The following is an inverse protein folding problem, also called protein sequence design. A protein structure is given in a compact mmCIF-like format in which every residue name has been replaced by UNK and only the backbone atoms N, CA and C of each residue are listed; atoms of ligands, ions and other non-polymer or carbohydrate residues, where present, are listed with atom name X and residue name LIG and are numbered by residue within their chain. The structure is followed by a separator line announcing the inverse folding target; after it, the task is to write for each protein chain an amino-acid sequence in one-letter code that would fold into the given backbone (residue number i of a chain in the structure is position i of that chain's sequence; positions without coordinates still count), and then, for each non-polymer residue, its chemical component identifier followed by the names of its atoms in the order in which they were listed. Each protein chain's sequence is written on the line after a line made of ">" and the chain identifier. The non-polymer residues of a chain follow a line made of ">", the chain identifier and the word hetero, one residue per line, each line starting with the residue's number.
data_IF_703817162924
#
_entry.id   IF_703817162924
#
_cell.length_a   1.000
_cell.length_b   1.000
_cell.length_c   1.000
_cell.angle_alpha   90.00
_cell.angle_beta   90.00
_cell.angle_gamma   90.00
#
_symmetry.space_group_name_H-M   'P 1'
#
loop_
_entity.id
_entity.type
_entity.pdbx_description
1 polymer ?
#
# COMPACT_ATOMS: atom_id res chain seq x y z
N UNK A 1 -13.92 -14.36 18.88
CA UNK A 1 -14.33 -14.75 20.71
C UNK A 1 -13.80 -15.97 20.55
N UNK A 2 -12.96 -16.82 21.27
CA UNK A 2 -12.67 -18.04 21.59
C UNK A 2 -14.42 -19.06 21.89
N UNK A 3 -14.83 -19.94 21.09
CA UNK A 3 -15.68 -20.52 21.50
C UNK A 3 -15.52 -21.54 22.86
N UNK A 4 -14.31 -21.58 23.28
CA UNK A 4 -14.20 -22.45 24.30
C UNK A 4 -14.14 -21.13 25.53
N UNK A 5 -13.79 -20.17 25.48
CA UNK A 5 -14.18 -18.57 26.29
C UNK A 5 -15.58 -18.42 26.76
N UNK A 6 -16.44 -18.85 25.82
CA UNK A 6 -17.73 -18.34 26.10
C UNK A 6 -18.31 -20.02 26.67
N UNK A 7 -17.89 -20.62 26.37
CA UNK A 7 -18.78 -22.21 26.75
C UNK A 7 -18.36 -22.27 28.49
N UNK A 8 -16.82 -21.91 28.94
CA UNK A 8 -16.59 -21.92 30.24
C UNK A 8 -17.07 -20.71 31.01
N UNK A 9 -17.77 -19.22 30.86
CA UNK A 9 -18.73 -18.39 31.48
C UNK A 9 -19.74 -18.93 31.27
N UNK A 10 -20.40 -19.72 30.52
CA UNK A 10 -21.75 -20.38 30.73
C UNK A 10 -21.70 -21.72 31.58
N UNK A 11 -21.06 -21.60 31.56
CA UNK A 11 -20.42 -23.39 32.73
C UNK A 11 -20.09 -22.67 33.91
N UNK A 12 -19.86 -21.56 33.87
CA UNK A 12 -19.89 -21.13 35.60
C UNK A 12 -20.72 -20.05 36.11
N UNK A 13 -21.26 -19.99 35.25
CA UNK A 13 -22.98 -18.95 35.15
C UNK A 13 -23.89 -20.41 35.85
N UNK A 14 -23.97 -20.97 35.31
CA UNK A 14 -24.85 -22.18 35.74
C UNK A 14 -24.55 -22.80 37.22
N UNK A 15 -23.32 -23.06 36.88
CA UNK A 15 -22.48 -23.78 38.44
C UNK A 15 -22.81 -22.92 39.28
N UNK A 16 -22.62 -21.68 39.28
CA UNK A 16 -22.60 -20.41 40.56
C UNK A 16 -24.38 -20.30 40.93
N UNK A 17 -24.94 -20.60 39.83
CA UNK A 17 -26.75 -20.63 40.10
C UNK A 17 -26.92 -21.54 40.93
N UNK A 18 -26.06 -22.98 40.35
CA UNK A 18 -26.82 -24.27 41.32
C UNK A 18 -26.29 -24.23 42.88
N UNK A 19 -25.39 -24.07 43.09
CA UNK A 19 -24.51 -23.62 44.44
C UNK A 19 -25.51 -22.87 45.27
N UNK A 20 -25.55 -21.46 44.31
CA UNK A 20 -26.60 -20.43 45.41
C UNK A 20 -28.22 -21.24 45.56
N UNK A 21 -28.69 -21.36 44.49
CA UNK A 21 -30.07 -22.38 44.73
C UNK A 21 -29.92 -23.51 45.76
N UNK A 22 -28.75 -24.62 45.80
CA UNK A 22 -28.76 -25.31 46.34
C UNK A 22 -28.53 -24.79 48.37
N UNK A 23 -27.51 -24.02 48.46
CA UNK A 23 -26.95 -23.43 49.86
C UNK A 23 -28.42 -22.84 50.23
N UNK A 24 -29.40 -22.08 49.59
CA UNK A 24 -30.81 -21.34 49.76
C UNK A 24 -31.75 -22.21 50.45
N UNK A 25 -31.58 -23.69 49.38
CA UNK A 25 -32.71 -24.74 50.16
C UNK A 25 -31.97 -25.37 51.43
N UNK A 26 -31.22 -25.03 51.13
CA UNK A 26 -30.76 -26.35 52.51
C UNK A 26 -30.69 -24.72 53.91
N UNK A 27 -30.28 -23.53 53.85
CA UNK A 27 -30.91 -22.79 54.99
C UNK A 27 -32.17 -22.88 55.38
N UNK A 28 -33.10 -23.28 53.87
CA UNK A 28 -34.90 -22.96 54.05
C UNK A 28 -35.45 -24.14 54.44
N UNK A 29 -34.84 -25.35 53.88
CA UNK A 29 -35.75 -26.52 54.58
C UNK A 29 -36.36 -26.86 55.64
N UNK A 30 -35.56 -26.85 56.98
CA UNK A 30 -35.48 -27.37 58.25
C UNK A 30 -36.85 -26.63 58.56
N UNK A 31 -37.39 -25.19 57.62
CA UNK A 31 -37.87 -24.43 58.74
C UNK A 31 -39.16 -24.59 58.22
N UNK A 32 -40.35 -25.12 56.89
CA UNK A 32 -41.11 -25.59 56.36
C UNK A 32 -41.13 -25.16 54.77
N UNK A 33 -42.18 -26.56 54.46
CA UNK A 33 -42.26 -26.30 53.09
C UNK A 33 -42.28 -24.68 52.32
N UNK A 34 -42.89 -23.83 52.69
CA UNK A 34 -43.44 -22.67 52.43
C UNK A 34 -41.68 -22.06 52.35
N UNK A 35 -40.92 -22.23 53.66
CA UNK A 35 -39.51 -21.51 53.54
C UNK A 35 -38.80 -22.60 52.70
N UNK A 36 -38.79 -23.53 52.11
CA UNK A 36 -38.31 -24.25 51.40
C UNK A 36 -37.91 -23.75 49.66
N UNK A 37 -39.48 -23.35 49.37
CA UNK A 37 -39.81 -22.79 48.33
C UNK A 37 -39.19 -20.66 47.74
N UNK A 38 -39.83 -20.32 49.37
CA UNK A 38 -38.71 -18.81 49.59
C UNK A 38 -37.18 -19.44 48.88
N UNK A 39 -36.99 -20.08 49.29
CA UNK A 39 -35.35 -20.55 49.47
C UNK A 39 -35.17 -20.60 47.77
N UNK A 40 -35.63 -21.46 47.00
CA UNK A 40 -35.86 -21.69 45.24
C UNK A 40 -35.91 -20.44 44.45
N UNK A 41 -36.77 -19.50 44.66
CA UNK A 41 -37.30 -18.91 44.05
C UNK A 41 -36.02 -17.50 44.10
N UNK A 42 -35.25 -17.55 45.62
CA UNK A 42 -34.18 -16.12 46.07
C UNK A 42 -32.61 -16.75 45.24
N UNK A 43 -33.18 -18.39 44.88
CA UNK A 43 -31.91 -18.50 44.32
C UNK A 43 -31.74 -18.62 42.42
N UNK A 44 -33.52 -18.62 42.14
CA UNK A 44 -33.61 -18.21 40.75
C UNK A 44 -33.28 -16.67 40.46
N UNK A 45 -33.86 -16.02 41.60
CA UNK A 45 -33.88 -14.66 41.40
C UNK A 45 -31.99 -14.26 40.89
N UNK A 46 -31.52 -14.56 42.20
CA UNK A 46 -30.24 -14.47 41.98
C UNK A 46 -29.35 -14.70 41.51
N UNK A 47 -29.55 -15.82 40.40
CA UNK A 47 -29.03 -16.30 39.21
C UNK A 47 -28.90 -15.56 38.04
N UNK A 48 -30.78 -15.04 38.10
CA UNK A 48 -31.25 -13.97 36.77
C UNK A 48 -30.30 -13.09 37.06
N UNK A 49 -30.22 -12.26 38.11
CA UNK A 49 -29.41 -11.04 37.80
C UNK A 49 -28.05 -11.22 37.77
N UNK A 50 -27.24 -11.73 38.38
CA UNK A 50 -25.82 -12.46 37.91
C UNK A 50 -25.93 -12.49 36.61
N UNK A 51 -26.70 -13.67 35.56
CA UNK A 51 -26.34 -13.31 34.29
C UNK A 51 -26.57 -12.05 33.66
N UNK A 52 -27.46 -11.36 33.60
CA UNK A 52 -27.93 -9.92 33.36
C UNK A 52 -26.58 -8.86 33.45
N UNK A 53 -26.02 -8.93 34.83
CA UNK A 53 -24.77 -8.14 34.85
C UNK A 53 -23.76 -8.57 34.45
N UNK A 54 -23.62 -9.99 34.02
CA UNK A 54 -22.61 -10.39 33.29
C UNK A 54 -22.93 -10.05 31.69
N UNK A 55 -23.96 -10.04 31.18
CA UNK A 55 -24.29 -9.77 29.78
C UNK A 55 -24.20 -8.38 29.54
N UNK A 56 -24.63 -7.76 30.70
CA UNK A 56 -24.74 -6.01 30.91
C UNK A 56 -22.72 -5.63 30.68
N UNK A 57 -22.11 -6.42 31.30
CA UNK A 57 -20.96 -6.34 31.30
C UNK A 57 -19.84 -6.73 29.71
N UNK A 58 -20.36 -7.45 29.09
CA UNK A 58 -20.14 -7.96 27.67
C UNK A 58 -20.35 -6.82 26.63
N UNK A 59 -21.67 -6.43 26.90
CA UNK A 59 -22.07 -5.50 26.19
C UNK A 59 -21.42 -4.01 26.37
N UNK A 60 -20.64 -3.79 27.63
CA UNK A 60 -20.26 -2.67 27.89
C UNK A 60 -18.39 -2.61 27.05
N UNK A 61 -18.68 -3.96 27.22
CA UNK A 61 -17.14 -4.26 26.33
C UNK A 61 -17.28 -4.20 24.73
N UNK A 62 -17.99 -5.05 24.33
CA UNK A 62 -18.08 -5.09 22.82
C UNK A 62 -18.55 -3.24 21.92
N UNK A 63 -19.08 -2.42 23.27
CA UNK A 63 -19.32 -1.01 22.93
C UNK A 63 -18.33 -0.21 22.95
N UNK A 64 -17.21 -1.00 23.92
CA UNK A 64 -15.55 -0.33 24.11
C UNK A 64 -14.87 -0.15 22.91
N UNK A 65 -14.65 -2.04 22.82
CA UNK A 65 -14.23 -2.54 21.38
C UNK A 65 -14.57 -1.90 20.00
N UNK A 66 -15.78 -1.38 19.85
CA UNK A 66 -16.66 -0.91 18.76
C UNK A 66 -16.35 0.51 18.40
N UNK A 67 -16.33 1.23 19.47
CA UNK A 67 -15.72 2.38 19.58
C UNK A 67 -14.45 2.88 19.03
N UNK A 68 -13.60 1.80 20.17
CA UNK A 68 -12.38 2.17 19.73
C UNK A 68 -11.52 1.69 18.26
N UNK A 69 -12.45 0.63 17.51
CA UNK A 69 -11.77 0.59 16.56
C UNK A 69 -12.69 1.79 15.10
N UNK A 70 -14.43 2.50 15.70
CA UNK A 70 -14.45 3.30 14.99
C UNK A 70 -13.66 4.55 15.03
N UNK A 71 -12.64 4.93 16.61
CA UNK A 71 -11.90 6.06 16.57
C UNK A 71 -10.93 5.83 15.65
N UNK A 72 -9.99 4.50 15.67
CA UNK A 72 -9.04 4.18 14.25
C UNK A 72 -9.43 4.42 13.30
N UNK A 73 -10.74 4.08 13.00
CA UNK A 73 -11.05 4.23 11.29
C UNK A 73 -11.00 5.34 11.02
N UNK A 74 -11.91 6.42 11.80
CA UNK A 74 -11.84 8.04 12.16
C UNK A 74 -10.61 8.39 11.86
N UNK A 75 -9.68 8.43 12.78
CA UNK A 75 -8.72 8.84 12.31
C UNK A 75 -7.65 8.19 10.90
N UNK A 76 -7.63 7.23 10.68
CA UNK A 76 -7.26 6.41 9.18
C UNK A 76 -8.35 7.49 7.61
N UNK A 77 -8.94 7.40 8.25
CA UNK A 77 -9.76 8.34 6.83
C UNK A 77 -9.73 9.74 7.15
N UNK A 78 -9.64 10.32 8.46
CA UNK A 78 -9.19 11.99 8.32
C UNK A 78 -7.65 11.94 7.78
N UNK A 79 -6.42 10.55 7.98
CA UNK A 79 -5.13 10.78 7.24
C UNK A 79 -5.33 10.86 6.42
N UNK A 80 -6.48 10.21 5.46
CA UNK A 80 -6.26 10.06 4.12
C UNK A 80 -7.04 11.06 3.63
N UNK A 81 -8.04 11.78 3.87
CA UNK A 81 -8.48 12.87 3.62
C UNK A 81 -7.75 13.88 3.61
N UNK A 82 -6.71 14.11 4.50
CA UNK A 82 -6.02 15.47 4.49
C UNK A 82 -5.24 15.44 3.25
N UNK A 83 -4.28 13.53 3.49
CA UNK A 83 -3.35 13.22 2.22
C UNK A 83 -3.88 13.54 0.67
N UNK A 84 -4.92 13.41 0.63
CA UNK A 84 -6.11 13.39 -0.41
C UNK A 84 -6.44 14.85 -0.63
N UNK A 85 -6.52 15.69 0.34
CA UNK A 85 -6.61 17.64 0.26
C UNK A 85 -5.12 18.36 -0.32
N UNK A 86 -4.13 17.80 0.11
CA UNK A 86 -2.69 18.09 0.22
C UNK A 86 -2.73 17.82 -1.60
N UNK A 87 -2.89 16.10 -2.03
CA UNK A 87 -2.99 16.15 -3.23
C UNK A 87 -3.93 16.96 -4.29
N UNK A 88 -5.21 16.80 -3.80
CA UNK A 88 -6.02 17.51 -4.56
C UNK A 88 -5.35 19.67 -4.87
N UNK A 89 -5.08 19.80 -3.63
CA UNK A 89 -3.91 21.24 -3.26
C UNK A 89 -2.66 21.54 -4.89
N UNK A 90 -2.30 20.32 -4.59
CA UNK A 90 -1.15 19.99 -5.45
C UNK A 90 -1.27 19.87 -6.21
N UNK A 91 -2.53 19.11 -7.08
CA UNK A 91 -2.93 19.03 -8.77
C UNK A 91 -3.47 20.43 -9.18
N UNK A 92 -3.60 21.53 -8.18
CA UNK A 92 -4.19 22.84 -8.45
C UNK A 92 -2.64 23.70 -9.19
N UNK A 93 -1.61 23.08 -8.80
CA UNK A 93 -0.30 23.85 -9.07
C UNK A 93 0.05 23.04 -10.47
N UNK A 94 0.10 21.82 -10.65
CA UNK A 94 0.52 20.90 -11.78
C UNK A 94 1.81 20.09 -11.39
N UNK A 95 2.11 20.19 -9.96
CA UNK A 95 3.63 19.87 -10.05
C UNK A 95 3.79 19.34 -8.14
N UNK A 96 3.70 18.34 -7.89
CA UNK A 96 3.83 17.63 -6.65
C UNK A 96 5.08 16.94 -6.35
N UNK A 97 5.32 17.44 -4.94
CA UNK A 97 6.97 16.97 -4.49
C UNK A 97 6.82 15.79 -3.20
N UNK A 98 7.19 14.45 -3.56
CA UNK A 98 6.95 13.57 -3.12
C UNK A 98 8.62 12.80 -2.01
N UNK A 99 8.31 13.34 -0.67
CA UNK A 99 9.55 12.80 0.24
C UNK A 99 10.20 11.51 -0.17
N UNK A 100 11.41 11.50 0.29
CA UNK A 100 12.15 9.78 0.00
C UNK A 100 11.42 8.94 0.78
N UNK A 101 10.69 8.90 1.70
CA UNK A 101 10.40 8.21 2.54
C UNK A 101 8.89 7.68 2.33
N UNK A 102 8.36 8.72 1.59
CA UNK A 102 7.25 7.89 0.41
C UNK A 102 7.41 7.90 -0.61
N UNK A 103 8.50 7.63 -1.27
CA UNK A 103 8.36 7.99 -2.17
C UNK A 103 8.38 6.16 -3.50
N UNK A 104 8.59 5.09 -2.33
CA UNK A 104 8.03 4.24 -3.18
C UNK A 104 6.58 3.59 -2.93
N UNK A 105 6.13 4.08 -2.18
CA UNK A 105 4.77 3.41 -1.47
C UNK A 105 3.72 4.49 -3.09
N UNK A 106 4.11 5.64 -2.87
CA UNK A 106 3.17 6.60 -3.77
C UNK A 106 3.39 5.78 -5.34
N UNK A 107 4.85 5.67 -5.50
CA UNK A 107 4.63 5.57 -7.23
C UNK A 107 4.27 3.71 -6.97
N UNK A 108 4.50 2.95 -6.30
CA UNK A 108 3.22 1.40 -6.34
C UNK A 108 2.55 1.82 -7.02
N UNK A 109 1.58 2.71 -5.92
CA UNK A 109 0.51 3.08 -6.04
C UNK A 109 0.18 3.43 -7.50
N UNK A 110 0.84 4.60 -8.48
CA UNK A 110 0.63 4.37 -9.38
C UNK A 110 0.45 3.89 -10.33
N UNK A 111 1.45 2.65 -10.20
CA UNK A 111 2.11 1.45 -11.46
C UNK A 111 0.71 0.83 -11.16
N UNK A 112 -0.13 0.25 -9.86
CA UNK A 112 -1.64 -0.13 -9.92
C UNK A 112 -2.28 0.69 -10.46
N UNK A 113 -2.23 1.71 -11.23
CA UNK A 113 -3.44 2.49 -11.69
C UNK A 113 -3.20 3.00 -13.55
N UNK A 114 -1.68 2.50 -13.77
CA UNK A 114 -2.02 2.13 -15.44
C UNK A 114 -2.74 1.49 -16.02
N UNK A 115 -3.01 1.45 -17.07
CA UNK A 115 -4.55 1.46 -17.63
C UNK A 115 -3.99 0.54 -18.85
N UNK A 116 -2.91 1.74 -19.68
CA UNK A 116 -2.29 1.05 -21.30
C UNK A 116 -1.56 1.55 -21.49
N UNK A 117 -0.63 2.47 -20.46
CA UNK A 117 1.11 2.50 -21.41
C UNK A 117 1.88 3.04 -19.77
N UNK A 118 2.69 2.51 -20.00
CA UNK A 118 4.08 3.17 -18.96
C UNK A 118 5.13 3.58 -20.26
N UNK A 119 5.69 4.45 -20.05
CA UNK A 119 6.82 4.86 -20.78
C UNK A 119 8.16 5.22 -19.30
N UNK A 120 9.22 4.51 -19.29
CA UNK A 120 9.58 4.41 -18.49
C UNK A 120 11.62 5.08 -18.46
N UNK A 121 12.19 5.26 -18.10
CA UNK A 121 13.27 5.63 -18.55
C UNK A 121 14.51 5.29 -16.86
N UNK A 122 15.45 4.77 -16.14
CA UNK A 122 15.74 4.20 -15.50
C UNK A 122 17.40 4.86 -15.00
N UNK A 123 17.66 5.84 -14.32
CA UNK A 123 18.61 6.38 -14.48
C UNK A 123 19.35 6.76 -13.15
N UNK A 124 18.67 5.59 -11.87
CA UNK A 124 19.31 5.34 -10.41
C UNK A 124 19.83 4.06 -10.31
N UNK A 125 21.21 4.35 -9.46
CA UNK A 125 21.78 3.24 -9.72
C UNK A 125 21.38 1.88 -9.14
N UNK A 126 22.03 0.83 -10.06
CA UNK A 126 21.59 -0.28 -9.94
C UNK A 126 21.42 -0.89 -8.27
N UNK A 127 21.69 -0.18 -7.95
CA UNK A 127 21.85 -0.94 -5.86
C UNK A 127 20.55 -0.29 -5.44
N UNK A 128 20.61 0.90 -5.75
CA UNK A 128 19.44 1.77 -5.32
C UNK A 128 18.31 1.51 -5.95
N UNK A 129 18.04 0.98 -7.22
CA UNK A 129 16.64 0.77 -8.14
C UNK A 129 16.57 -0.65 -7.86
N UNK A 130 17.29 -1.30 -8.23
CA UNK A 130 16.81 -2.66 -8.64
C UNK A 130 16.87 -4.03 -7.28
N UNK A 131 17.94 -3.70 -6.46
CA UNK A 131 18.80 -4.26 -5.44
C UNK A 131 17.71 -4.84 -4.06
N UNK A 132 16.48 -4.09 -4.07
CA UNK A 132 15.82 -4.17 -2.88
C UNK A 132 14.59 -4.90 -3.15
N UNK A 133 13.65 -5.17 -1.88
CA UNK A 133 12.35 -6.25 -2.33
C UNK A 133 11.68 -5.66 -3.06
N UNK A 134 11.29 -4.02 -3.07
CA UNK A 134 10.27 -3.68 -4.25
C UNK A 134 10.61 -3.83 -5.50
N UNK A 135 11.92 -3.83 -5.67
CA UNK A 135 12.25 -4.38 -6.93
C UNK A 135 11.24 -5.44 -7.90
N UNK A 136 11.08 -6.52 -6.93
CA UNK A 136 10.27 -7.60 -7.42
C UNK A 136 9.06 -7.49 -7.20
N UNK A 137 8.11 -6.53 -5.99
CA UNK A 137 6.92 -6.20 -6.38
C UNK A 137 6.39 -5.46 -7.58
N UNK A 138 7.47 -4.48 -7.69
CA UNK A 138 7.25 -3.41 -8.96
C UNK A 138 7.05 -4.34 -10.27
N UNK A 139 8.12 -5.49 -10.61
CA UNK A 139 8.09 -6.45 -11.67
C UNK A 139 6.79 -6.85 -11.60
N UNK A 140 6.27 -7.66 -10.67
CA UNK A 140 5.18 -8.22 -10.92
C UNK A 140 3.80 -7.63 -10.97
N UNK A 141 3.60 -5.93 -10.36
CA UNK A 141 2.72 -5.36 -11.13
C UNK A 141 2.70 -5.19 -12.43
N UNK A 142 4.08 -4.66 -13.08
CA UNK A 142 4.33 -4.31 -14.10
C UNK A 142 3.55 -5.66 -15.30
N UNK A 143 4.41 -7.02 -14.60
CA UNK A 143 3.91 -8.17 -15.51
C UNK A 143 2.02 -8.27 -15.36
N UNK A 144 1.56 -8.37 -14.23
CA UNK A 144 0.20 -8.17 -13.88
C UNK A 144 -0.87 -7.15 -15.05
N UNK A 145 -0.05 -5.89 -15.19
CA UNK A 145 -0.61 -4.89 -15.66
C UNK A 145 -0.59 -5.25 -17.68
N UNK A 146 0.59 -6.15 -18.08
CA UNK A 146 0.81 -6.62 -18.98
C UNK A 146 -0.40 -7.40 -19.54
N UNK A 147 -0.41 -8.71 -18.15
CA UNK A 147 -1.38 -9.49 -18.79
C UNK A 147 -3.04 -9.70 -18.72
N UNK A 148 -3.47 -8.68 -17.68
CA UNK A 148 -4.54 -8.37 -17.14
C UNK A 148 -5.13 -7.15 -17.91
N UNK A 149 -4.49 -5.87 -18.24
CA UNK A 149 -4.83 -4.51 -18.88
C UNK A 149 -4.56 -4.75 -20.06
N UNK A 150 -3.68 -5.78 -20.96
CA UNK A 150 -2.64 -5.41 -21.93
C UNK A 150 -2.04 -4.60 -22.05
N UNK A 151 -1.85 -3.91 -21.06
CA UNK A 151 -1.31 -2.84 -21.43
C UNK A 151 0.51 -2.12 -21.85
N UNK A 152 0.60 -1.69 -22.25
CA UNK A 152 1.98 -1.35 -23.33
C UNK A 152 3.19 -0.56 -22.30
N UNK A 153 4.52 -1.58 -21.46
CA UNK A 153 5.00 -0.88 -20.93
C UNK A 153 6.60 -1.12 -22.17
N UNK A 154 7.14 0.25 -21.65
CA UNK A 154 8.59 0.03 -22.34
C UNK A 154 9.33 0.84 -21.25
N UNK A 155 10.38 0.69 -22.04
CA UNK A 155 12.12 0.84 -20.43
C UNK A 155 12.90 0.89 -21.40
N UNK A 156 13.82 2.44 -20.76
CA UNK A 156 15.08 2.88 -21.51
C UNK A 156 15.58 2.39 -20.18
N UNK A 157 17.02 1.79 -20.44
CA UNK A 157 17.88 1.88 -19.01
C UNK A 157 18.61 3.03 -19.74
N UNK A 158 19.46 3.63 -18.87
CA UNK A 158 20.55 5.02 -19.02
C UNK A 158 21.71 4.36 -18.16
N UNK A 159 22.71 4.29 -18.92
CA UNK A 159 24.15 3.44 -18.48
C UNK A 159 25.17 5.03 -18.47
N UNK A 160 26.16 4.77 -17.38
CA UNK A 160 27.48 5.00 -17.66
C UNK A 160 28.42 4.74 -18.42
N UNK A 161 28.66 3.08 -18.17
CA UNK A 161 29.20 2.46 -18.58
C UNK A 161 28.90 1.09 -19.18
N UNK A 162 29.55 0.65 -19.76
CA UNK A 162 28.89 -0.79 -20.32
C UNK A 162 29.30 -1.93 -19.03
N UNK A 163 30.38 -1.99 -17.93
CA UNK A 163 30.12 -2.79 -16.65
C UNK A 163 28.50 -2.45 -16.18
N UNK A 164 27.56 -0.99 -16.37
CA UNK A 164 26.69 -1.34 -15.52
C UNK A 164 25.31 -2.21 -16.64
N UNK A 165 25.72 -2.40 -17.98
CA UNK A 165 25.03 -3.11 -18.75
C UNK A 165 25.54 -4.45 -18.32
N UNK A 166 26.15 -4.73 -17.76
CA UNK A 166 26.53 -5.71 -17.75
C UNK A 166 25.95 -6.22 -16.07
N UNK A 167 25.88 -5.22 -15.02
CA UNK A 167 25.16 -5.20 -14.06
C UNK A 167 23.73 -5.36 -13.95
N UNK A 168 22.89 -4.67 -15.00
CA UNK A 168 21.74 -4.53 -15.34
C UNK A 168 21.25 -6.03 -16.20
N UNK A 169 22.32 -6.61 -16.58
CA UNK A 169 21.88 -7.72 -17.78
C UNK A 169 20.51 -8.23 -16.84
N UNK A 170 21.05 -9.34 -15.90
CA UNK A 170 19.40 -10.20 -15.17
C UNK A 170 18.09 -9.45 -15.37
N UNK A 171 18.09 -8.06 -14.83
CA UNK A 171 17.01 -7.12 -14.59
C UNK A 171 16.53 -7.21 -15.97
N UNK A 172 17.22 -6.60 -16.67
CA UNK A 172 16.82 -6.31 -18.09
C UNK A 172 15.81 -7.77 -18.99
N UNK A 173 16.30 -8.98 -19.01
CA UNK A 173 16.16 -9.51 -19.14
C UNK A 173 14.97 -10.59 -18.22
N UNK A 174 14.85 -10.99 -17.06
CA UNK A 174 13.64 -10.62 -16.68
C UNK A 174 12.27 -9.59 -17.09
N UNK A 175 12.88 -8.07 -17.42
CA UNK A 175 11.73 -7.56 -17.90
C UNK A 175 11.39 -8.40 -19.48
N UNK A 176 11.79 -8.39 -20.24
CA UNK A 176 12.02 -9.26 -21.52
C UNK A 176 11.16 -10.08 -21.39
N UNK A 177 11.28 -11.25 -20.47
CA UNK A 177 10.31 -12.14 -20.08
C UNK A 177 9.05 -11.78 -20.09
N UNK A 178 8.54 -10.35 -19.33
CA UNK A 178 7.54 -10.05 -18.75
C UNK A 178 6.99 -9.70 -19.39
N UNK A 179 7.41 -9.61 -20.91
CA UNK A 179 6.71 -8.65 -21.92
C UNK A 179 6.89 -7.26 -22.13
N UNK A 180 7.84 -6.57 -21.35
CA UNK A 180 8.64 -5.49 -21.72
C UNK A 180 9.38 -5.07 -22.74
N UNK A 181 9.15 -3.90 -23.35
CA UNK A 181 10.37 -3.63 -24.51
C UNK A 181 11.15 -3.13 -23.48
N UNK A 182 12.42 -3.24 -23.69
CA UNK A 182 13.28 -3.06 -23.27
C UNK A 182 14.42 -2.20 -23.74
N UNK A 183 15.49 -1.41 -23.56
CA UNK A 183 16.74 -1.16 -24.23
C UNK A 183 17.74 -0.24 -23.34
N UNK A 184 18.83 0.20 -24.11
CA UNK A 184 19.91 0.41 -23.59
C UNK A 184 20.40 1.97 -23.43
N UNK A 185 20.55 2.48 -23.47
CA UNK A 185 21.66 4.01 -24.17
C UNK A 185 22.70 4.88 -22.87
N UNK A 186 23.61 4.81 -23.57
CA UNK A 186 24.76 5.44 -23.10
C UNK A 186 24.49 7.09 -22.38
N UNK A 187 24.48 7.66 -20.93
CA UNK A 187 24.36 8.58 -21.25
C UNK A 187 25.20 9.75 -21.94
N UNK A 188 26.14 9.28 -21.98
CA UNK A 188 27.10 10.25 -23.06
C UNK A 188 26.79 10.34 -24.41
N UNK A 189 25.81 9.58 -24.52
CA UNK A 189 25.11 9.41 -26.53
C UNK A 189 24.12 10.69 -25.99
N UNK A 190 22.98 10.74 -25.11
CA UNK A 190 22.54 11.71 -24.65
C UNK A 190 23.35 13.05 -24.42
N UNK A 191 24.40 13.15 -24.44
CA UNK A 191 24.95 14.19 -23.53
C UNK A 191 25.37 14.86 -25.11
N UNK A 192 25.58 14.53 -26.08
CA UNK A 192 26.41 14.63 -27.12
C UNK A 192 25.13 14.85 -28.29
N UNK A 193 24.32 14.44 -27.85
CA UNK A 193 23.44 14.14 -29.39
C UNK A 193 22.35 15.29 -29.05
N UNK A 194 21.85 16.57 -30.15
CA UNK A 194 20.34 17.50 -29.83
C UNK A 194 19.50 16.89 -28.96
N UNK A 195 19.45 15.59 -28.53
CA UNK A 195 18.11 14.88 -27.91
C UNK A 195 17.99 16.16 -26.84
N UNK A 196 18.81 16.17 -25.80
CA UNK A 196 18.73 17.40 -24.31
C UNK A 196 17.87 18.61 -25.04
N UNK A 197 18.47 19.24 -26.32
CA UNK A 197 17.79 20.23 -26.90
C UNK A 197 16.54 20.80 -27.67
N UNK A 198 16.08 19.22 -27.91
CA UNK A 198 14.97 19.29 -28.75
C UNK A 198 13.70 19.29 -27.89
N UNK A 199 13.93 18.35 -26.72
CA UNK A 199 12.64 18.81 -25.20
C UNK A 199 12.57 20.02 -25.70
N UNK A 200 11.10 20.36 -25.38
CA UNK A 200 10.64 22.31 -25.28
C UNK A 200 10.79 22.35 -23.19
N UNK A 201 11.02 22.65 -23.12
CA UNK A 201 11.36 22.71 -21.29
C UNK A 201 12.07 21.82 -20.93
N UNK A 202 13.08 22.64 -20.07
CA UNK A 202 14.03 21.90 -19.16
C UNK A 202 13.98 20.33 -18.84
N UNK A 203 14.72 19.53 -19.25
CA UNK A 203 14.77 18.05 -18.70
C UNK A 203 15.03 17.84 -17.79
N UNK A 204 14.21 17.88 -16.08
CA UNK A 204 14.88 18.14 -14.83
C UNK A 204 15.26 16.62 -14.47
N UNK A 205 14.85 15.53 -14.90
CA UNK A 205 16.01 14.46 -14.63
C UNK A 205 15.89 13.20 -15.92
N UNK A 206 16.86 12.48 -15.96
CA UNK A 206 16.57 11.62 -16.75
C UNK A 206 16.24 10.13 -16.01
N UNK A 207 15.25 10.24 -15.04
CA UNK A 207 14.56 9.18 -14.58
C UNK A 207 13.49 9.41 -14.21
N UNK A 208 12.91 9.44 -15.43
CA UNK A 208 10.92 9.40 -15.51
C UNK A 208 10.32 8.13 -15.97
N UNK A 209 9.10 8.35 -15.75
CA UNK A 209 8.02 7.59 -15.68
C UNK A 209 6.78 8.30 -16.43
N UNK A 210 6.19 7.68 -17.81
CA UNK A 210 5.23 8.53 -17.93
C UNK A 210 3.89 7.47 -18.28
N UNK A 211 2.79 8.09 -17.15
CA UNK A 211 1.85 7.02 -16.73
C UNK A 211 0.60 7.63 -17.29
N UNK A 212 0.08 6.71 -18.50
CA UNK A 212 -1.29 6.73 -19.60
C UNK A 212 -1.09 8.10 -20.22
N UNK A 213 -0.28 8.87 -20.59
CA UNK A 213 0.19 9.92 -21.32
C UNK A 213 -0.44 11.07 -20.13
N UNK A 214 -0.77 11.14 -19.37
CA UNK A 214 -1.48 12.04 -18.23
C UNK A 214 -0.76 12.30 -17.01
N UNK A 215 0.38 11.43 -16.54
CA UNK A 215 1.02 12.21 -15.61
C UNK A 215 2.63 11.89 -16.00
N UNK A 216 3.69 12.46 -15.39
CA UNK A 216 4.76 12.41 -15.63
C UNK A 216 5.32 12.23 -14.27
N UNK A 217 6.12 10.76 -13.65
CA UNK A 217 7.07 11.22 -12.47
C UNK A 217 8.53 10.99 -12.27
N UNK A 218 9.37 11.86 -11.92
CA UNK A 218 10.57 12.38 -11.84
C UNK A 218 11.04 11.47 -10.51
N UNK A 219 12.19 10.70 -10.47
CA UNK A 219 13.11 10.63 -9.74
C UNK A 219 14.08 11.30 -9.99
N UNK A 220 13.92 12.68 -8.64
CA UNK A 220 15.30 13.09 -8.34
C UNK A 220 16.21 12.55 -7.33
N UNK A 221 17.70 12.44 -7.93
CA UNK A 221 18.80 11.74 -7.51
C UNK A 221 19.91 12.61 -7.33
N UNK A 222 20.63 12.26 -6.19
CA UNK A 222 21.88 12.90 -5.65
C UNK A 222 22.75 12.86 -6.87
N UNK A 223 24.12 13.51 -6.96
CA UNK A 223 25.00 12.90 -7.68
C UNK A 223 25.74 11.65 -7.60
N UNK A 224 25.79 10.57 -6.78
CA UNK A 224 25.84 9.27 -6.71
C UNK A 224 24.37 8.48 -7.54
N UNK A 225 23.44 8.98 -7.75
CA UNK A 225 22.74 8.61 -8.25
C UNK A 225 21.12 8.49 -7.67
N UNK A 226 21.85 8.54 -6.04
CA UNK A 226 20.94 7.91 -4.88
C UNK A 226 19.82 8.47 -4.94
N UNK A 227 18.33 8.40 -4.70
CA UNK A 227 17.20 9.17 -4.60
C UNK A 227 16.94 9.85 -3.42
N UNK A 228 16.60 10.71 -3.88
CA UNK A 228 16.30 12.26 -2.63
C UNK A 228 14.85 12.48 -2.64
N UNK A 229 14.30 12.63 -3.52
CA UNK A 229 12.67 12.68 -3.86
C UNK A 229 11.76 12.19 -5.04
N UNK A 230 10.97 12.27 -4.74
CA UNK A 230 10.01 12.00 -6.44
C UNK A 230 9.30 13.31 -6.74
N UNK A 231 9.25 13.66 -8.09
CA UNK A 231 8.17 14.65 -8.36
C UNK A 231 6.93 14.30 -9.62
N UNK A 232 6.16 14.57 -9.16
CA UNK A 232 4.83 14.51 -10.33
C UNK A 232 4.38 15.60 -11.04
N UNK A 233 4.06 15.79 -12.43
CA UNK A 233 3.87 16.68 -13.18
C UNK A 233 2.33 15.96 -13.54
N UNK A 234 1.19 16.91 -14.10
CA UNK A 234 0.19 16.54 -14.33
C UNK A 234 0.33 17.28 -15.95
N UNK A 235 0.40 18.62 -16.23
CA UNK A 235 0.39 19.41 -17.54
C UNK A 235 0.59 18.57 -18.50
N UNK A 236 -0.09 18.73 -19.36
CA UNK A 236 -0.40 18.43 -21.05
C UNK A 236 0.98 18.42 -21.69
N UNK A 237 1.37 19.67 -21.52
CA UNK A 237 2.71 20.26 -22.46
C UNK A 237 3.69 19.11 -21.54
N UNK A 238 4.02 19.06 -20.71
CA UNK A 238 4.94 18.35 -19.56
C UNK A 238 4.92 16.78 -20.48
N UNK A 239 3.86 16.15 -20.19
CA UNK A 239 3.81 14.53 -20.44
C UNK A 239 4.09 14.65 -21.90
N UNK A 240 3.64 15.81 -22.67
CA UNK A 240 4.04 15.31 -24.54
C UNK A 240 5.47 16.06 -24.08
N UNK A 241 6.01 17.33 -23.90
CA UNK A 241 7.14 17.06 -23.95
C UNK A 241 8.20 15.90 -23.12
N UNK A 242 8.10 15.08 -22.08
CA UNK A 242 8.44 14.02 -21.50
C UNK A 242 8.36 12.80 -22.58
N UNK A 243 7.47 12.83 -23.00
CA UNK A 243 7.12 11.65 -24.06
C UNK A 243 8.02 11.95 -25.70
N UNK A 244 8.02 12.99 -26.11
CA UNK A 244 8.94 13.37 -27.21
C UNK A 244 10.15 13.21 -26.90
N UNK A 245 10.57 13.50 -25.68
CA UNK A 245 11.73 12.75 -25.10
C UNK A 245 12.47 11.59 -24.71
N UNK A 246 11.00 10.86 -24.44
CA UNK A 246 11.70 9.38 -24.73
C UNK A 246 11.66 8.70 -25.86
N UNK A 247 10.56 9.08 -26.99
CA UNK A 247 10.68 8.70 -28.36
C UNK A 247 12.06 9.13 -28.68
N UNK A 248 13.07 10.20 -28.60
CA UNK A 248 14.01 10.53 -29.16
C UNK A 248 14.89 9.41 -28.55
N UNK A 249 15.03 9.22 -26.95
CA UNK A 249 15.85 8.41 -26.58
C UNK A 249 15.61 6.80 -27.02
N UNK A 250 14.41 6.52 -27.38
CA UNK A 250 13.78 5.32 -27.79
C UNK A 250 14.49 4.64 -29.15
N UNK A 251 14.83 6.04 -30.11
CA UNK A 251 15.13 5.69 -31.21
C UNK A 251 16.42 5.36 -31.45
N UNK A 252 17.29 6.34 -29.88
CA UNK A 252 18.95 6.18 -30.14
C UNK A 252 19.13 5.01 -29.31
N UNK A 253 18.24 4.15 -28.73
CA UNK A 253 18.79 3.32 -27.61
C UNK A 253 18.96 2.00 -28.52
N UNK A 254 19.92 0.75 -27.76
CA UNK A 254 20.05 -0.06 -28.50
C UNK A 254 19.75 -1.10 -27.58
N UNK A 255 18.90 -2.02 -28.53
CA UNK A 255 18.27 -3.55 -28.14
C UNK A 255 19.50 -4.44 -27.31
N UNK A 256 18.66 -4.87 -26.42
CA UNK A 256 19.90 -5.90 -25.62
C UNK A 256 19.87 -7.32 -26.08
N UNK A 257 21.34 -8.02 -26.26
CA UNK A 257 21.30 -8.70 -26.96
C UNK A 257 21.49 -9.86 -25.99
N UNK A 258 20.28 -10.69 -25.89
CA UNK A 258 20.00 -11.83 -25.03
C UNK A 258 21.17 -13.47 -25.63
#
# INVERSE_FOLDING_TARGET
>A
MDLKSEFISKAVEIAAGVVVGYISYAISAPMSDLAGLFGIMIGLLTTLVVALLVESFRHAQDIRDTNLRLTTLTERIAERHQDTWDFAQTLRYGVTIIPSEQWIDVFIQLLWRIKYRLLATNYVSPKEGWGRAYGELYHEIQRSKIKVNKATISRIFIVDSQEEVTQLRSVMSKQLEAGIKVKYIFKKKIERTSILKTGAGSIESLDFDVFDDKLVWLTITDRNRKIKYGKILFGKEECEGYKRFYDNLYMEAEDIKV
#
